data_IF_988803254824
#
_entry.id   IF_988803254824
#
_cell.length_a   1.000
_cell.length_b   1.000
_cell.length_c   1.000
_cell.angle_alpha   90.00
_cell.angle_beta   90.00
_cell.angle_gamma   90.00
#
_symmetry.space_group_name_H-M   'P 1'
#
loop_
_entity.id
_entity.type
_entity.pdbx_description
1 polymer ?
#
# COMPACT_ATOMS: atom_id res chain seq x y z
N UNK A 1 -34.31 17.52 -5.82
CA UNK A 1 -34.28 16.39 -5.81
C UNK A 1 -32.74 15.75 -5.22
N UNK A 2 -32.57 15.15 -4.44
CA UNK A 2 -30.98 14.60 -3.99
C UNK A 2 -31.23 13.38 -4.75
N UNK A 3 -29.85 13.74 -5.55
CA UNK A 3 -29.46 12.52 -6.11
C UNK A 3 -29.13 11.01 -5.40
N UNK A 4 -29.80 9.65 -5.78
CA UNK A 4 -29.18 8.88 -4.88
C UNK A 4 -27.74 8.55 -5.24
N UNK A 5 -27.20 7.70 -4.18
CA UNK A 5 -25.91 7.45 -4.04
C UNK A 5 -25.05 6.59 -5.20
N UNK A 6 -24.43 6.84 -5.55
CA UNK A 6 -24.02 6.15 -7.10
C UNK A 6 -23.20 4.78 -6.47
N UNK A 7 -23.36 3.71 -6.38
CA UNK A 7 -22.71 2.90 -6.12
C UNK A 7 -21.03 2.98 -7.28
N UNK A 8 -20.50 2.47 -6.22
CA UNK A 8 -18.81 2.51 -6.62
C UNK A 8 -18.79 1.35 -7.50
N UNK A 9 -18.05 1.25 -8.52
CA UNK A 9 -18.17 -0.21 -9.54
C UNK A 9 -17.13 -0.77 -8.82
N UNK A 10 -16.15 -1.01 -7.62
CA UNK A 10 -15.75 -1.95 -7.22
C UNK A 10 -16.40 -2.47 -6.34
N UNK A 11 -17.62 -1.97 -5.84
CA UNK A 11 -18.48 -2.92 -4.73
C UNK A 11 -18.96 -4.23 -5.23
N UNK A 12 -18.82 -4.27 -6.22
CA UNK A 12 -19.18 -5.37 -7.42
C UNK A 12 -18.07 -6.51 -7.07
N UNK A 13 -16.66 -6.20 -6.21
CA UNK A 13 -15.80 -7.80 -6.73
C UNK A 13 -15.90 -7.72 -4.95
N UNK A 14 -15.64 -9.40 -4.94
CA UNK A 14 -15.59 -9.63 -3.47
C UNK A 14 -14.84 -9.28 -2.63
N UNK A 15 -15.14 -9.41 -1.34
CA UNK A 15 -13.92 -8.56 -0.56
C UNK A 15 -12.83 -9.12 -0.58
N UNK A 16 -11.36 -9.52 0.01
CA UNK A 16 -10.47 -10.13 0.12
C UNK A 16 -10.93 -11.02 1.20
N UNK A 17 -10.42 -12.53 1.07
CA UNK A 17 -10.90 -13.72 1.75
C UNK A 17 -9.51 -13.53 2.52
N UNK A 18 -8.45 -13.36 2.04
CA UNK A 18 -7.08 -13.41 2.91
C UNK A 18 -6.48 -12.15 3.32
N UNK A 19 -5.88 -12.28 4.60
CA UNK A 19 -4.67 -11.33 4.80
C UNK A 19 -3.74 -11.16 4.50
N UNK A 20 -3.22 -10.57 3.70
CA UNK A 20 -1.53 -10.79 3.23
C UNK A 20 -0.87 -10.59 4.21
N UNK A 21 0.72 -11.10 4.73
CA UNK A 21 1.61 -11.34 5.39
C UNK A 21 1.75 -9.88 5.53
N UNK A 22 2.55 -9.46 6.85
CA UNK A 22 3.20 -7.67 6.98
C UNK A 22 4.45 -8.25 6.82
N UNK A 23 4.84 -7.19 6.26
CA UNK A 23 6.23 -6.56 6.14
C UNK A 23 6.84 -5.30 6.31
N UNK A 24 7.30 -5.55 7.78
CA UNK A 24 8.12 -4.33 8.08
C UNK A 24 8.74 -3.20 7.61
N UNK A 25 8.67 -1.71 7.69
CA UNK A 25 9.39 -0.76 7.22
C UNK A 25 11.91 -1.07 7.00
N UNK A 26 11.64 -1.72 7.79
CA UNK A 26 12.43 -1.96 8.52
C UNK A 26 13.54 -3.41 8.08
N UNK A 27 12.44 -4.86 7.67
CA UNK A 27 12.96 -5.40 6.73
C UNK A 27 12.71 -4.78 5.53
N UNK A 28 11.65 -3.99 5.20
CA UNK A 28 11.77 -3.86 3.20
C UNK A 28 12.56 -2.52 2.86
N UNK A 29 13.49 -1.96 3.96
CA UNK A 29 14.16 -0.99 3.24
C UNK A 29 15.63 -1.81 2.82
N UNK A 30 15.99 -2.59 3.53
CA UNK A 30 17.55 -2.96 2.77
C UNK A 30 17.33 -4.13 1.55
N UNK A 31 16.07 -4.59 1.26
CA UNK A 31 15.66 -5.13 0.40
C UNK A 31 15.45 -4.48 -1.29
N UNK A 32 15.26 -3.15 -0.73
CA UNK A 32 14.79 -1.98 -1.96
C UNK A 32 15.67 -2.25 -2.95
N UNK A 33 17.08 -2.41 -2.51
CA UNK A 33 17.94 -2.76 -3.50
C UNK A 33 18.39 -4.04 -4.36
N UNK A 34 17.51 -4.98 -3.71
CA UNK A 34 17.47 -6.23 -4.28
C UNK A 34 16.39 -6.59 -5.65
N UNK A 35 16.40 -7.45 -6.40
CA UNK A 35 15.75 -7.65 -7.32
C UNK A 35 14.16 -8.59 -6.94
N UNK A 36 14.33 -8.96 -5.72
CA UNK A 36 13.52 -9.78 -4.99
C UNK A 36 12.03 -9.04 -4.46
N UNK A 37 11.88 -7.71 -4.10
CA UNK A 37 11.16 -7.11 -3.74
C UNK A 37 10.70 -5.72 -4.38
N UNK A 38 9.29 -5.78 -5.10
CA UNK A 38 8.71 -4.69 -5.45
C UNK A 38 7.59 -4.31 -4.47
N UNK A 39 7.81 -2.79 -4.58
CA UNK A 39 7.00 -2.04 -3.56
C UNK A 39 6.10 -1.65 -4.24
N UNK A 40 4.94 -1.89 -4.54
CA UNK A 40 3.81 -0.94 -4.86
C UNK A 40 2.99 0.15 -4.28
N UNK A 41 2.78 1.23 -4.49
CA UNK A 41 1.73 2.04 -3.98
C UNK A 41 0.22 1.98 -4.78
N UNK A 42 -0.58 1.58 -4.36
CA UNK A 42 -1.99 1.52 -4.79
C UNK A 42 -3.13 1.62 -4.24
N UNK A 43 -2.71 3.34 -3.51
CA UNK A 43 -3.79 4.34 -2.97
C UNK A 43 -4.15 4.95 -4.34
N UNK A 44 -5.65 5.27 -4.53
CA UNK A 44 -6.02 6.56 -5.26
C UNK A 44 -5.92 7.79 -4.70
N UNK A 45 -5.56 8.69 -5.67
CA UNK A 45 -5.26 9.96 -5.07
C UNK A 45 -5.77 10.69 -4.14
N UNK A 46 -7.35 10.24 -3.60
CA UNK A 46 -7.84 10.33 -2.65
C UNK A 46 -7.09 9.96 -1.34
N UNK A 47 -6.25 9.15 -1.09
CA UNK A 47 -5.28 8.55 0.10
C UNK A 47 -6.31 7.92 1.09
N UNK A 48 -7.47 7.47 0.73
CA UNK A 48 -8.39 7.39 1.30
C UNK A 48 -8.10 5.50 0.97
N UNK A 49 -8.84 4.84 2.07
CA UNK A 49 -8.32 3.09 1.48
C UNK A 49 -6.98 2.85 2.58
N UNK A 50 -6.76 2.21 3.48
CA UNK A 50 -6.24 1.82 4.42
C UNK A 50 -5.75 0.27 3.51
N UNK A 51 -4.74 0.03 2.61
CA UNK A 51 -4.28 -1.45 2.33
C UNK A 51 -5.59 -1.98 1.49
N UNK A 52 -4.83 -1.99 0.28
CA UNK A 52 -4.88 -3.05 -0.59
C UNK A 52 -5.01 -4.75 0.09
N UNK A 53 -5.58 -5.43 1.33
CA UNK A 53 -4.91 -6.04 1.94
C UNK A 53 -5.42 -7.57 1.28
N UNK A 54 -5.21 -7.94 0.46
CA UNK A 54 -4.83 -9.54 0.10
C UNK A 54 -6.18 -9.88 -1.05
N UNK A 55 -6.52 -9.26 -1.91
CA UNK A 55 -6.91 -9.43 -3.10
C UNK A 55 -6.03 -10.09 -3.83
N UNK A 56 -4.50 -9.38 -4.13
CA UNK A 56 -3.75 -9.81 -5.29
C UNK A 56 -3.04 -11.24 -4.31
N UNK A 57 -3.29 -11.29 -3.01
CA UNK A 57 -2.85 -12.76 -2.92
C UNK A 57 -3.85 -13.74 -3.00
N UNK A 58 -5.04 -13.39 -2.97
CA UNK A 58 -6.14 -14.36 -3.43
C UNK A 58 -5.89 -14.65 -4.63
N UNK A 59 -5.84 -13.51 -5.31
CA UNK A 59 -5.79 -13.61 -7.23
C UNK A 59 -4.56 -14.70 -7.28
N UNK A 60 -3.64 -14.11 -6.54
CA UNK A 60 -1.73 -15.12 -6.90
C UNK A 60 -2.84 -16.20 -6.33
N UNK A 61 -3.41 -17.31 -5.35
CA UNK A 61 -3.56 -18.35 -4.93
C UNK A 61 -4.87 -19.04 -6.39
N UNK A 62 -5.44 -18.06 -6.54
CA UNK A 62 -6.68 -18.69 -7.74
C UNK A 62 -5.82 -19.10 -8.89
N UNK A 63 -4.51 -18.54 -9.34
CA UNK A 63 -4.05 -18.55 -10.79
C UNK A 63 -2.33 -19.62 -10.11
N UNK A 64 -2.68 -20.37 -9.05
CA UNK A 64 -1.73 -20.92 -8.36
C UNK A 64 -0.13 -20.49 -8.81
N UNK A 65 0.14 -19.40 -8.69
CA UNK A 65 1.14 -18.48 -8.65
C UNK A 65 2.05 -18.83 -7.58
N UNK A 66 2.86 -19.48 -6.98
CA UNK A 66 3.50 -19.54 -6.00
C UNK A 66 5.15 -19.21 -5.83
N UNK A 67 5.78 -18.80 -6.85
CA UNK A 67 6.94 -17.93 -6.84
C UNK A 67 6.72 -16.49 -6.37
N UNK A 68 5.61 -15.81 -6.41
CA UNK A 68 5.59 -14.43 -6.18
C UNK A 68 4.64 -14.66 -4.94
N UNK A 69 5.16 -13.48 -3.86
CA UNK A 69 3.99 -13.31 -3.15
C UNK A 69 3.88 -11.95 -2.55
N UNK A 70 2.70 -11.90 -2.17
CA UNK A 70 1.63 -10.58 -1.72
C UNK A 70 2.15 -10.22 -0.37
N UNK A 71 2.67 -9.21 0.04
CA UNK A 71 2.91 -8.95 1.63
C UNK A 71 2.57 -7.35 1.51
N UNK A 72 1.68 -6.63 3.01
CA UNK A 72 1.56 -5.60 3.02
C UNK A 72 2.26 -5.09 4.35
N UNK A 73 2.77 -3.65 3.51
CA UNK A 73 3.79 -2.98 4.77
C UNK A 73 3.03 -2.24 5.46
N UNK A 74 3.66 -2.79 6.52
CA UNK A 74 2.88 -1.72 7.81
C UNK A 74 2.99 -0.24 8.00
N UNK A 75 2.12 0.55 8.33
CA UNK A 75 1.77 1.47 7.95
C UNK A 75 1.83 2.29 6.49
N UNK A 76 2.80 1.56 5.79
CA UNK A 76 2.13 2.00 4.46
C UNK A 76 2.89 2.73 4.03
N UNK A 77 3.39 3.61 3.04
CA UNK A 77 4.24 4.99 2.72
C UNK A 77 4.05 6.03 3.86
N UNK A 78 3.16 6.50 4.08
CA UNK A 78 3.00 7.55 5.13
C UNK A 78 3.39 7.01 6.44
N UNK A 79 3.25 5.77 6.70
CA UNK A 79 4.31 5.34 7.71
C UNK A 79 5.73 4.93 7.25
N UNK A 80 6.15 5.03 6.24
CA UNK A 80 7.31 5.07 5.62
C UNK A 80 8.39 6.47 5.75
N UNK A 81 7.25 7.23 5.47
CA UNK A 81 7.32 8.95 5.43
C UNK A 81 7.75 9.30 6.58
N UNK A 82 7.16 9.14 7.63
CA UNK A 82 7.02 9.46 9.04
C UNK A 82 8.15 8.93 9.89
N UNK A 83 8.36 8.07 8.97
CA UNK A 83 9.71 7.38 10.22
C UNK A 83 10.90 7.95 9.41
N UNK A 84 11.15 9.03 9.20
CA UNK A 84 11.93 9.88 8.27
C UNK A 84 13.16 9.52 7.47
N UNK A 85 14.79 9.67 7.96
CA UNK A 85 15.75 9.46 7.60
C UNK A 85 16.32 8.07 8.75
N UNK A 86 16.52 6.99 7.39
CA UNK A 86 16.89 6.80 6.39
C UNK A 86 16.02 6.13 5.33
N UNK A 87 14.87 6.23 5.54
CA UNK A 87 13.64 6.19 4.70
C UNK A 87 13.09 6.97 3.76
N UNK A 88 13.12 8.32 4.13
CA UNK A 88 12.83 9.05 3.17
C UNK A 88 13.52 9.25 1.94
N UNK A 89 15.15 9.19 2.47
CA UNK A 89 16.29 9.04 1.26
C UNK A 89 16.10 8.04 0.16
N UNK A 90 15.83 7.00 0.60
CA UNK A 90 14.89 5.94 -0.29
C UNK A 90 14.22 5.95 -1.27
N UNK A 91 13.62 7.10 -1.02
CA UNK A 91 12.64 7.64 -2.28
C UNK A 91 13.39 8.29 -3.47
N UNK A 92 12.72 8.20 -4.54
CA UNK A 92 13.01 8.77 -5.90
C UNK A 92 11.74 10.09 -5.77
N UNK A 93 12.40 11.21 -6.33
CA UNK A 93 10.68 12.17 -6.16
C UNK A 93 10.48 12.42 -4.58
N UNK A 94 11.47 12.15 -3.67
CA UNK A 94 10.80 12.99 -2.17
C UNK A 94 10.75 13.85 -2.25
N UNK A 95 9.35 14.93 -2.13
CA UNK A 95 8.91 16.06 -1.78
C UNK A 95 8.53 16.78 -0.51
N UNK A 96 9.53 17.03 0.66
CA UNK A 96 9.08 17.36 2.11
C UNK A 96 8.09 17.93 1.92
N UNK A 97 7.96 19.41 1.05
CA UNK A 97 6.78 20.31 1.08
C UNK A 97 5.46 19.52 0.81
N UNK A 98 5.25 18.45 0.03
CA UNK A 98 4.00 17.95 -0.02
C UNK A 98 3.78 17.30 1.24
N UNK A 99 4.64 16.29 1.55
CA UNK A 99 4.19 15.48 2.78
C UNK A 99 3.79 16.58 3.96
N UNK A 100 4.56 17.65 4.16
CA UNK A 100 3.64 18.47 5.29
C UNK A 100 2.25 18.56 5.85
N UNK A 101 1.57 18.08 4.60
CA UNK A 101 -0.04 18.51 4.44
C UNK A 101 -0.72 16.79 5.49
N UNK A 102 0.57 16.03 5.50
CA UNK A 102 -0.54 14.71 6.53
C UNK A 102 0.20 14.88 7.49
N UNK A 103 1.29 16.04 7.99
CA UNK A 103 1.57 15.94 9.82
C UNK A 103 0.44 16.23 10.50
N UNK A 104 -0.31 17.03 10.38
CA UNK A 104 -1.20 17.88 10.83
C UNK A 104 -3.00 16.91 11.41
N UNK A 105 -3.24 16.04 11.31
CA UNK A 105 -4.07 14.91 11.16
C UNK A 105 -3.56 14.14 12.21
N UNK A 106 -4.22 14.29 13.72
CA UNK A 106 -3.43 14.11 15.17
C UNK A 106 -5.31 13.62 15.31
#
# INVERSE_FOLDING_TARGET
MSEAPKANWYDAFPAPKTTAPLLTREDALPNLSSSDLLLVDVRRNDYEGGTVRGWFADYLAEKGEAEVRSLTLVGGIKGWVKAGEPFTQAMDGYDPVYWKQFEQNK
#
